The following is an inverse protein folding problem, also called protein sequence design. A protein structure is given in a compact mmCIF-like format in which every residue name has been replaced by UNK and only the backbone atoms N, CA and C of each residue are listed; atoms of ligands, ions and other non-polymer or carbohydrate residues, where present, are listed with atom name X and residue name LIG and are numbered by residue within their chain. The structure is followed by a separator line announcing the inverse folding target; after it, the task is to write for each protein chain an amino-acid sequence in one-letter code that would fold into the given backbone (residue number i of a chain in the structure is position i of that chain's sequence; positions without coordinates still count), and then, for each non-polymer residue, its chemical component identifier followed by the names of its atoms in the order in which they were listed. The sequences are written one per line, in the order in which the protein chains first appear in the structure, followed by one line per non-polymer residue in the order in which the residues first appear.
data_IF_734129232278
#
_entry.id   IF_734129232278
#
_cell.length_a   1.000
_cell.length_b   1.000
_cell.length_c   1.000
_cell.angle_alpha   90.00
_cell.angle_beta   90.00
_cell.angle_gamma   90.00
#
_symmetry.space_group_name_H-M   'P 1'
#
loop_
_entity.id
_entity.type
_entity.pdbx_description
1 polymer ?
#
# COMPACT_ATOMS: atom_id res chain seq x y z
N UNK A 1 -34.34 -16.39 -43.79
CA UNK A 1 -33.65 -15.39 -42.79
C UNK A 1 -33.52 -15.44 -41.35
N UNK A 2 -33.82 -16.46 -41.00
CA UNK A 2 -34.00 -16.68 -39.75
C UNK A 2 -32.78 -17.35 -38.57
N UNK A 3 -31.74 -18.09 -39.46
CA UNK A 3 -30.37 -18.45 -38.44
C UNK A 3 -29.62 -17.36 -38.16
N UNK A 4 -29.25 -16.34 -39.38
CA UNK A 4 -28.49 -15.39 -38.57
C UNK A 4 -28.54 -14.70 -37.27
N UNK A 5 -30.24 -14.88 -36.83
CA UNK A 5 -30.60 -14.26 -35.32
C UNK A 5 -29.97 -14.96 -34.00
N UNK A 6 -29.54 -16.46 -34.42
CA UNK A 6 -29.43 -17.69 -33.85
C UNK A 6 -27.89 -17.34 -33.63
N UNK A 7 -27.28 -17.25 -34.39
CA UNK A 7 -25.76 -17.14 -34.34
C UNK A 7 -25.81 -16.19 -33.96
N UNK A 8 -26.09 -14.79 -34.15
CA UNK A 8 -25.31 -13.23 -33.57
C UNK A 8 -25.90 -13.30 -31.67
N UNK A 9 -27.37 -13.84 -31.32
CA UNK A 9 -27.30 -14.53 -30.15
C UNK A 9 -26.24 -15.01 -29.40
N UNK A 10 -25.74 -15.77 -29.71
CA UNK A 10 -24.84 -16.82 -29.19
C UNK A 10 -23.61 -16.23 -28.95
N UNK A 11 -23.02 -15.75 -30.33
CA UNK A 11 -21.96 -14.77 -30.26
C UNK A 11 -22.17 -13.84 -29.17
N UNK A 12 -22.74 -12.93 -28.90
CA UNK A 12 -23.29 -11.78 -27.83
C UNK A 12 -23.42 -12.53 -26.64
N UNK A 13 -23.93 -13.44 -26.55
CA UNK A 13 -23.96 -14.17 -25.25
C UNK A 13 -22.47 -14.36 -24.71
N UNK A 14 -21.81 -15.26 -25.65
CA UNK A 14 -20.15 -15.71 -25.12
C UNK A 14 -19.37 -14.36 -24.72
N UNK A 15 -19.56 -13.49 -25.85
CA UNK A 15 -18.72 -12.15 -25.83
C UNK A 15 -19.13 -11.72 -24.47
N UNK A 16 -20.43 -11.25 -23.79
CA UNK A 16 -20.90 -10.92 -22.79
C UNK A 16 -20.28 -11.58 -21.45
N UNK A 17 -20.41 -13.05 -21.64
CA UNK A 17 -20.13 -13.91 -20.27
C UNK A 17 -18.29 -13.11 -20.42
N UNK A 18 -17.93 -13.94 -20.91
CA UNK A 18 -16.29 -13.77 -21.28
C UNK A 18 -15.91 -11.57 -20.80
N UNK A 19 -16.53 -11.22 -21.21
CA UNK A 19 -16.39 -9.62 -20.86
C UNK A 19 -16.59 -9.80 -19.41
N UNK A 20 -17.66 -10.36 -18.87
CA UNK A 20 -17.84 -10.10 -17.22
C UNK A 20 -16.87 -11.09 -16.40
N UNK A 21 -16.19 -12.28 -17.17
CA UNK A 21 -15.53 -12.67 -16.38
C UNK A 21 -13.91 -11.98 -16.50
N UNK A 22 -13.80 -11.49 -17.28
CA UNK A 22 -12.44 -10.47 -17.64
C UNK A 22 -12.42 -9.47 -16.47
N UNK A 23 -13.66 -8.70 -15.88
CA UNK A 23 -14.08 -7.69 -15.26
C UNK A 23 -13.75 -8.23 -13.83
N UNK A 24 -14.40 -9.30 -13.32
CA UNK A 24 -14.58 -10.10 -12.43
C UNK A 24 -12.94 -10.44 -12.12
N UNK A 25 -11.87 -10.63 -13.03
CA UNK A 25 -10.67 -11.24 -12.96
C UNK A 25 -9.73 -10.07 -12.52
N UNK A 26 -10.17 -9.28 -12.98
CA UNK A 26 -9.26 -7.78 -13.10
C UNK A 26 -9.54 -7.42 -11.64
N UNK A 27 -10.64 -6.93 -11.23
CA UNK A 27 -11.21 -6.61 -10.24
C UNK A 27 -10.23 -7.35 -8.78
N UNK A 28 -10.54 -8.43 -9.22
CA UNK A 28 -10.13 -9.30 -7.78
C UNK A 28 -8.83 -9.36 -7.93
N UNK A 29 -7.85 -9.42 -9.11
CA UNK A 29 -6.33 -9.30 -9.23
C UNK A 29 -5.90 -7.95 -8.64
N UNK A 30 -6.83 -6.28 -8.40
CA UNK A 30 -6.48 -5.05 -8.29
C UNK A 30 -6.51 -5.75 -7.18
N UNK A 31 -7.85 -6.02 -5.88
CA UNK A 31 -7.95 -6.23 -4.76
C UNK A 31 -6.33 -6.77 -3.90
N UNK A 32 -6.25 -8.08 -4.63
CA UNK A 32 -5.47 -9.01 -4.08
C UNK A 32 -4.24 -8.14 -4.04
N UNK A 33 -3.79 -7.41 -4.89
CA UNK A 33 -2.52 -6.56 -5.28
C UNK A 33 -2.66 -5.34 -4.35
N UNK A 34 -3.12 -4.70 -3.83
CA UNK A 34 -3.54 -3.51 -2.96
C UNK A 34 -3.38 -4.46 -1.30
N UNK A 35 -4.02 -5.16 -1.02
CA UNK A 35 -3.99 -6.07 0.37
C UNK A 35 -2.74 -6.39 0.34
N UNK A 36 -1.88 -7.50 -0.60
CA UNK A 36 -0.63 -7.88 -0.38
C UNK A 36 0.40 -6.67 -0.38
N UNK A 37 0.19 -5.45 -1.02
CA UNK A 37 1.32 -4.13 -0.90
C UNK A 37 1.08 -3.56 0.21
N UNK A 38 0.17 -3.61 0.98
CA UNK A 38 -0.01 -3.02 2.05
C UNK A 38 0.22 -3.43 3.26
N UNK A 39 -0.17 -4.80 3.46
CA UNK A 39 0.35 -5.90 4.07
C UNK A 39 1.61 -5.90 4.09
N UNK A 40 2.63 -6.19 3.29
CA UNK A 40 4.02 -5.78 3.07
C UNK A 40 4.59 -4.95 3.67
N UNK A 41 4.12 -3.22 3.78
CA UNK A 41 4.14 -2.26 3.63
C UNK A 41 4.57 -1.99 5.51
N UNK A 42 2.97 -2.52 6.05
CA UNK A 42 3.00 -3.12 7.56
C UNK A 42 4.01 -3.61 7.88
N UNK A 43 4.22 -4.80 7.11
CA UNK A 43 5.34 -5.86 7.90
C UNK A 43 6.93 -5.18 7.63
N UNK A 44 7.27 -4.27 7.01
CA UNK A 44 8.18 -3.80 6.65
C UNK A 44 8.39 -2.58 8.02
N UNK A 45 7.46 -1.69 7.64
CA UNK A 45 7.50 -0.66 9.06
C UNK A 45 7.43 -1.40 10.47
N UNK A 46 7.00 -2.42 10.68
CA UNK A 46 6.89 -3.13 11.92
C UNK A 46 8.50 -3.65 12.63
N UNK A 47 9.38 -4.38 10.89
CA UNK A 47 10.46 -4.74 11.35
C UNK A 47 12.05 -3.86 11.24
N UNK A 48 10.73 -2.34 10.73
CA UNK A 48 11.99 -1.55 10.64
C UNK A 48 12.58 -0.86 12.04
N UNK A 49 10.94 -0.75 12.45
CA UNK A 49 10.99 0.02 13.89
C UNK A 49 11.64 -1.04 15.04
N UNK A 50 10.93 -2.39 15.37
CA UNK A 50 12.12 -2.99 16.05
C UNK A 50 13.29 -3.22 16.07
N UNK A 51 13.51 -3.47 14.88
CA UNK A 51 15.25 -3.02 14.63
C UNK A 51 15.43 -2.03 14.89
N UNK A 52 15.64 -0.96 14.75
CA UNK A 52 15.94 0.79 15.34
C UNK A 52 15.72 0.46 16.83
N UNK A 53 15.09 0.24 17.81
CA UNK A 53 15.00 -0.07 18.91
C UNK A 53 15.82 -0.21 19.24
N UNK A 54 16.56 -1.48 18.90
CA UNK A 54 17.80 -2.06 19.52
C UNK A 54 19.23 -1.04 19.56
N UNK A 55 18.94 -0.17 18.89
CA UNK A 55 19.82 1.00 18.36
C UNK A 55 19.69 1.78 19.38
N UNK A 56 18.87 2.25 20.27
CA UNK A 56 18.15 2.97 21.12
C UNK A 56 18.44 3.26 22.45
N UNK A 57 19.57 3.62 23.02
CA UNK A 57 19.48 3.74 24.75
C UNK A 57 19.60 4.96 25.17
N UNK A 58 18.66 4.80 26.03
CA UNK A 58 18.00 5.83 26.81
C UNK A 58 18.64 6.00 28.11
N UNK A 59 19.24 7.08 28.70
CA UNK A 59 19.92 6.90 29.97
C UNK A 59 19.01 8.59 30.48
N UNK A 60 19.90 8.51 32.08
CA UNK A 60 19.11 9.83 33.12
C UNK A 60 19.64 10.93 31.96
N UNK A 61 20.64 11.20 31.85
CA UNK A 61 21.65 12.60 31.14
C UNK A 61 20.86 12.13 29.15
N UNK A 62 20.79 11.73 28.76
CA UNK A 62 21.57 11.35 27.09
C UNK A 62 20.22 10.30 26.96
N UNK A 63 19.44 10.51 25.06
CA UNK A 63 19.26 9.24 24.71
C UNK A 63 20.83 9.30 23.60
N UNK A 64 20.72 8.29 23.78
CA UNK A 64 22.44 7.82 22.40
C UNK A 64 21.65 7.23 21.48
N UNK A 65 21.80 7.08 20.35
CA UNK A 65 21.09 6.60 18.90
C UNK A 65 22.67 6.16 18.55
N UNK A 66 22.82 4.76 18.62
CA UNK A 66 23.45 4.05 17.72
C UNK A 66 24.03 4.35 16.19
N UNK A 67 25.48 3.82 15.45
CA UNK A 67 25.40 4.53 13.98
C UNK A 67 24.67 3.48 13.61
N UNK A 68 24.31 2.31 13.79
CA UNK A 68 23.49 1.15 13.27
C UNK A 68 21.92 1.59 12.61
N UNK A 69 21.66 2.64 13.57
CA UNK A 69 20.20 3.49 13.30
C UNK A 69 19.98 3.47 11.60
N UNK A 70 18.80 3.01 11.58
CA UNK A 70 18.57 3.62 10.29
C UNK A 70 16.98 4.63 10.09
N UNK A 71 17.53 5.64 9.73
CA UNK A 71 16.79 6.84 9.37
C UNK A 71 15.58 6.75 8.64
N UNK A 72 16.18 6.19 7.58
CA UNK A 72 14.99 6.01 6.13
C UNK A 72 15.84 4.40 5.72
N UNK A 73 14.23 3.40 5.26
CA UNK A 73 14.91 2.41 4.31
C UNK A 73 13.71 1.54 4.07
N UNK A 74 13.73 1.71 2.58
CA UNK A 74 12.53 0.41 1.66
C UNK A 74 11.09 1.48 1.51
N UNK A 75 11.67 2.99 1.95
CA UNK A 75 9.90 3.41 2.15
C UNK A 75 9.94 4.03 3.71
N UNK A 76 10.38 3.35 4.37
CA UNK A 76 10.08 3.49 5.91
C UNK A 76 10.98 4.62 6.23
N UNK A 77 10.48 5.32 7.23
CA UNK A 77 11.02 6.25 7.97
C UNK A 77 10.78 6.02 9.14
N UNK A 78 12.18 6.47 9.90
CA UNK A 78 12.26 5.99 11.66
C UNK A 78 12.10 7.27 12.15
N UNK A 79 11.67 7.79 12.66
CA UNK A 79 11.78 9.60 13.81
C UNK A 79 11.87 8.97 15.23
N UNK A 80 12.87 9.78 15.67
CA UNK A 80 12.92 9.74 17.11
C UNK A 80 12.72 10.96 17.74
N UNK A 81 11.73 10.98 18.88
CA UNK A 81 10.82 11.79 19.63
C UNK A 81 11.13 12.21 21.13
N UNK A 82 11.21 13.03 21.83
CA UNK A 82 11.28 13.31 23.13
C UNK A 82 9.81 13.16 23.38
N UNK A 83 9.65 12.85 25.14
CA UNK A 83 8.52 12.65 25.99
C UNK A 83 7.66 13.65 25.51
N UNK A 84 8.28 14.97 25.13
CA UNK A 84 6.89 16.25 24.55
C UNK A 84 6.31 16.26 23.38
N UNK A 85 7.03 15.16 22.39
CA UNK A 85 6.52 14.97 20.92
C UNK A 85 7.74 16.25 20.19
N UNK A 86 8.93 16.68 20.62
CA UNK A 86 9.97 17.59 20.15
C UNK A 86 10.68 16.65 19.31
N UNK A 87 11.60 16.55 18.01
CA UNK A 87 11.93 15.41 17.07
C UNK A 87 13.30 15.71 17.65
N UNK A 88 14.18 14.49 17.95
CA UNK A 88 14.98 14.37 18.14
C UNK A 88 16.41 14.03 17.01
N UNK A 89 15.46 13.28 16.28
CA UNK A 89 16.65 12.68 15.32
C UNK A 89 15.39 12.08 13.97
N UNK A 90 16.03 12.29 12.78
CA UNK A 90 15.41 11.52 11.55
C UNK A 90 15.44 12.82 10.76
N UNK A 91 14.52 12.45 10.02
CA UNK A 91 13.74 13.71 8.79
C UNK A 91 12.62 13.22 8.34
N UNK A 92 11.89 14.26 8.98
CA UNK A 92 10.02 14.09 8.66
C UNK A 92 10.13 14.40 7.13
N UNK A 93 8.97 12.85 6.57
CA UNK A 93 8.45 13.53 4.89
C UNK A 93 7.57 14.55 4.46
N UNK A 94 8.35 14.88 3.81
CA UNK A 94 7.46 16.65 3.20
C UNK A 94 6.32 16.85 3.53
N UNK A 95 5.60 15.58 3.26
CA UNK A 95 3.85 15.47 3.47
C UNK A 95 3.17 15.05 4.42
N UNK A 96 4.23 14.94 5.53
CA UNK A 96 3.37 14.47 6.85
C UNK A 96 3.47 15.57 7.79
N UNK A 97 2.27 15.61 8.44
CA UNK A 97 2.26 16.66 9.19
C UNK A 97 2.71 16.37 10.55
N UNK A 98 3.20 16.72 11.28
CA UNK A 98 3.94 16.77 12.56
C UNK A 98 2.56 16.56 13.98
N UNK A 99 1.56 16.98 13.50
CA UNK A 99 0.41 17.29 14.49
C UNK A 99 -0.41 15.57 15.40
N UNK A 100 -0.27 14.90 14.40
CA UNK A 100 -0.89 13.45 14.80
C UNK A 100 0.31 13.00 16.04
N UNK A 101 -1.47 12.91 17.14
CA UNK A 101 -0.89 12.53 18.38
C UNK A 101 0.12 10.48 18.05
N UNK A 102 0.57 10.85 19.23
CA UNK A 102 1.73 9.47 19.74
C UNK A 102 0.64 8.21 20.13
N UNK A 103 0.57 6.89 19.78
CA UNK A 103 -0.57 5.96 20.24
C UNK A 103 0.51 4.68 19.97
N UNK A 104 0.66 4.52 21.09
CA UNK A 104 1.58 2.92 21.32
C UNK A 104 1.46 1.69 21.09
N UNK A 105 2.11 1.11 20.19
CA UNK A 105 2.26 0.07 19.51
C UNK A 105 1.11 -0.51 18.94
N UNK A 106 0.61 0.84 18.11
CA UNK A 106 -0.65 0.05 17.20
C UNK A 106 -0.04 0.63 15.44
N UNK A 107 -0.61 0.32 14.80
CA UNK A 107 -0.24 0.19 13.40
C UNK A 107 -1.18 0.86 13.18
N UNK A 108 -1.40 1.72 12.56
CA UNK A 108 -2.83 2.74 12.12
C UNK A 108 -2.23 3.67 10.75
N UNK A 109 -3.42 3.77 9.95
CA UNK A 109 -3.44 4.78 8.76
C UNK A 109 -3.87 5.92 8.78
N UNK A 110 -3.00 6.86 8.37
CA UNK A 110 -3.66 8.59 8.67
C UNK A 110 -3.53 9.06 7.47
N UNK A 111 -4.37 10.44 7.15
CA UNK A 111 -4.39 11.18 6.57
C UNK A 111 -3.89 12.59 6.85
N UNK A 112 -2.66 12.91 5.80
CA UNK A 112 -1.86 13.81 6.11
C UNK A 112 -2.04 14.87 4.61
N UNK A 113 -2.83 15.76 4.34
CA UNK A 113 -2.81 16.37 3.45
C UNK A 113 -3.48 15.43 2.50
N UNK A 114 -2.91 15.64 1.52
CA UNK A 114 -3.36 14.42 -0.19
C UNK A 114 -2.44 13.01 0.02
N UNK A 115 -2.01 12.82 1.26
CA UNK A 115 -0.93 11.64 1.69
C UNK A 115 -1.75 11.29 2.25
N UNK A 116 -2.18 9.45 2.08
CA UNK A 116 -1.83 8.60 3.54
C UNK A 116 -0.95 8.13 4.10
N UNK A 117 -0.85 7.82 5.54
CA UNK A 117 0.71 7.11 5.77
C UNK A 117 0.43 6.14 6.71
N UNK A 118 1.24 5.06 6.37
CA UNK A 118 1.24 3.62 7.81
C UNK A 118 2.26 4.32 8.78
N UNK A 119 1.52 4.68 10.21
CA UNK A 119 2.76 4.76 11.20
C UNK A 119 2.21 3.82 12.26
N UNK A 120 3.24 3.71 13.03
CA UNK A 120 3.31 2.83 14.40
C UNK A 120 4.80 3.46 15.23
N UNK A 121 4.09 3.48 16.22
CA UNK A 121 4.73 4.98 17.39
C UNK A 121 5.22 3.05 18.29
N UNK A 122 6.16 3.53 18.93
CA UNK A 122 6.68 2.57 20.37
C UNK A 122 7.39 3.85 20.95
N UNK A 123 7.00 3.43 22.03
CA UNK A 123 7.52 4.10 23.47
C UNK A 123 8.85 2.83 23.80
N UNK A 124 9.72 3.94 23.96
CA UNK A 124 10.89 2.90 24.93
C UNK A 124 10.89 3.75 26.25
N UNK A 125 11.04 3.04 27.34
CA UNK A 125 10.75 3.88 28.54
C UNK A 125 12.38 4.19 29.15
N UNK A 126 12.65 4.61 29.95
CA UNK A 126 14.00 4.49 30.75
C UNK A 126 13.89 4.66 32.23
N UNK A 127 12.91 4.83 32.41
CA UNK A 127 12.05 5.08 34.25
C UNK A 127 10.68 4.88 34.22
N UNK A 128 10.31 5.09 34.92
CA UNK A 128 8.51 5.42 35.31
C UNK A 128 7.88 6.09 34.40
N UNK A 129 8.56 7.31 34.18
CA UNK A 129 7.98 8.66 33.69
C UNK A 129 9.00 9.11 32.83
N UNK A 130 9.92 8.90 32.09
CA UNK A 130 11.10 8.92 31.11
C UNK A 130 11.02 8.14 29.81
N UNK A 131 11.18 8.37 28.50
CA UNK A 131 11.28 8.15 27.50
C UNK A 131 11.37 8.43 26.21
N UNK A 132 11.55 7.77 25.39
CA UNK A 132 11.57 8.79 23.85
C UNK A 132 10.53 7.83 23.07
N UNK A 133 9.88 8.61 22.13
CA UNK A 133 8.95 7.82 21.37
C UNK A 133 9.93 7.45 19.83
N UNK A 134 9.99 6.71 19.37
CA UNK A 134 10.32 6.44 17.99
C UNK A 134 9.02 5.69 17.07
N UNK A 135 9.12 6.79 16.28
CA UNK A 135 7.55 6.69 15.06
C UNK A 135 8.25 6.13 14.24
N UNK A 136 7.85 4.88 13.65
CA UNK A 136 7.83 4.05 12.25
C UNK A 136 6.66 5.25 11.39
N UNK A 137 7.11 5.38 10.13
CA UNK A 137 6.31 5.64 8.81
C UNK A 137 6.42 5.41 7.88
N UNK A 138 5.68 4.69 6.90
CA UNK A 138 5.67 4.64 5.70
C UNK A 138 4.38 5.54 4.68
N UNK A 139 4.27 5.58 3.28
CA UNK A 139 3.22 5.95 2.74
C UNK A 139 2.63 5.03 2.21
N UNK A 140 0.89 4.47 2.38
CA UNK A 140 0.60 3.72 1.95
C UNK A 140 -0.03 3.83 0.07
N UNK A 141 1.07 2.04 -0.01
CA UNK A 141 0.93 1.84 -1.47
C UNK A 141 -0.39 2.54 -2.24
N UNK A 142 0.19 3.26 -3.24
CA UNK A 142 -0.56 3.83 -4.18
C UNK A 142 -0.42 2.86 -5.91
N UNK A 143 -1.62 2.31 -5.56
CA UNK A 143 -2.10 1.01 -6.60
C UNK A 143 -3.09 1.94 -7.59
N UNK A 144 -2.93 2.67 -7.55
CA UNK A 144 -3.92 3.73 -8.74
C UNK A 144 -3.42 3.28 -10.25
N UNK A 145 -2.20 3.65 -10.18
CA UNK A 145 -1.44 3.85 -11.14
C UNK A 145 -1.09 2.54 -12.14
N UNK A 146 -1.14 1.25 -11.32
CA UNK A 146 -1.49 -0.30 -11.74
C UNK A 146 -2.73 -0.59 -11.89
N UNK A 147 -3.80 0.16 -11.24
CA UNK A 147 -5.02 -0.44 -11.74
C UNK A 147 -5.30 -0.02 -13.25
N UNK A 148 -4.91 1.96 -13.12
CA UNK A 148 -5.28 2.52 -14.47
C UNK A 148 -4.50 1.70 -15.45
N UNK A 149 -3.21 1.60 -15.34
CA UNK A 149 -2.46 0.38 -16.37
C UNK A 149 -3.43 -0.63 -16.51
N UNK A 150 -3.77 -1.56 -15.54
CA UNK A 150 -4.98 -2.69 -16.04
C UNK A 150 -5.60 -2.64 -16.79
N UNK A 151 -6.43 -1.29 -16.57
CA UNK A 151 -7.78 -1.03 -17.33
C UNK A 151 -7.36 -0.44 -18.32
N UNK A 152 -6.58 0.00 -18.88
CA UNK A 152 -5.81 0.76 -20.14
C UNK A 152 -5.50 -0.80 -21.14
N UNK A 153 -5.18 -1.76 -20.52
CA UNK A 153 -4.95 -3.12 -21.50
C UNK A 153 -6.07 -3.74 -21.26
N UNK A 154 -6.62 -3.90 -20.29
CA UNK A 154 -8.27 -4.51 -20.46
C UNK A 154 -9.13 -3.61 -21.74
N UNK A 155 -9.26 -2.40 -21.54
CA UNK A 155 -9.66 -1.12 -23.04
C UNK A 155 -9.22 -1.71 -24.21
N UNK A 156 -8.00 -2.41 -24.07
CA UNK A 156 -7.60 -2.89 -25.34
C UNK A 156 -7.74 -4.09 -25.96
N UNK A 157 -7.58 -5.22 -25.10
CA UNK A 157 -7.38 -6.20 -25.22
C UNK A 157 -9.22 -7.20 -25.09
N UNK A 158 -9.77 -6.36 -24.45
CA UNK A 158 -11.63 -6.86 -24.86
C UNK A 158 -11.80 -6.94 -25.86
N UNK A 159 -11.66 -5.88 -26.83
CA UNK A 159 -12.10 -5.42 -28.55
C UNK A 159 -11.35 -6.64 -29.21
N UNK A 160 -10.23 -6.88 -29.26
CA UNK A 160 -9.20 -7.54 -29.71
C UNK A 160 -9.85 -8.57 -29.63
N UNK A 161 -10.39 -9.49 -28.66
CA UNK A 161 -10.52 -10.78 -28.38
C UNK A 161 -12.01 -11.08 -28.58
N UNK A 162 -12.85 -9.89 -28.34
CA UNK A 162 -14.19 -10.18 -29.30
C UNK A 162 -13.83 -10.23 -30.91
N UNK A 163 -13.41 -8.95 -31.13
CA UNK A 163 -13.23 -9.42 -32.74
C UNK A 163 -12.72 -11.19 -33.02
N UNK A 164 -11.61 -11.45 -32.27
CA UNK A 164 -11.01 -12.46 -33.09
C UNK A 164 -12.38 -13.71 -32.47
N UNK A 165 -12.93 -13.68 -31.86
CA UNK A 165 -14.02 -14.41 -31.18
C UNK A 165 -15.13 -14.20 -32.29
N UNK A 166 -15.63 -13.76 -32.73
CA UNK A 166 -16.17 -13.26 -33.75
C UNK A 166 -15.75 -13.92 -35.02
N UNK A 167 -14.84 -13.50 -35.53
CA UNK A 167 -13.77 -13.73 -36.67
C UNK A 167 -14.10 -15.67 -36.71
N UNK A 168 -13.64 -16.23 -35.67
CA UNK A 168 -13.77 -17.70 -34.87
C UNK A 168 -14.92 -18.30 -35.65
N UNK A 169 -16.13 -17.49 -34.83
CA UNK A 169 -17.59 -18.25 -34.61
C UNK A 169 -17.80 -17.98 -36.39
N UNK A 170 -17.37 -17.31 -37.42
CA UNK A 170 -17.79 -16.93 -38.39
C UNK A 170 -16.93 -18.13 -39.24
N UNK A 171 -15.70 -18.57 -39.32
CA UNK A 171 -14.94 -19.56 -39.46
C UNK A 171 -15.32 -21.24 -39.23
N UNK A 172 -16.14 -20.95 -38.10
CA UNK A 172 -16.43 -22.55 -38.01
C UNK A 172 -18.08 -23.29 -38.03
N UNK A 173 -18.52 -21.76 -38.72
CA UNK A 173 -20.43 -22.31 -38.78
C UNK A 173 -20.40 -22.25 -40.57
#
# INVERSE_FOLDING_TARGET
MKNKSIKLKITLWITGLVAALTVVLVTMALFVTNYAATNTAMEQLETAVRNNIKHIQVTDSATVIGDEFVYYNNGVSTLVYSKSGSLMAGQIPVNFKTTVPFEKGVIRTVESGENRFILLDMWIPYDWENGVWIRGLTDVPDVIYLARYLLMVSAITLPVFTILAALGSWFII
#
